data_IF_356451369359
#
_entry.id   IF_356451369359
#
_cell.length_a   1.000
_cell.length_b   1.000
_cell.length_c   1.000
_cell.angle_alpha   90.00
_cell.angle_beta   90.00
_cell.angle_gamma   90.00
#
_symmetry.space_group_name_H-M   'P 1'
#
loop_
_entity.id
_entity.type
_entity.pdbx_description
1 polymer ?
#
# COMPACT_ATOMS: atom_id res chain seq x y z
N UNK A 1 -20.79 19.45 2.36
CA UNK A 1 -19.88 18.20 1.61
C UNK A 1 -19.54 17.36 2.81
N UNK A 2 -19.88 16.35 2.86
CA UNK A 2 -19.10 15.10 3.79
C UNK A 2 -17.59 15.47 3.73
N UNK A 3 -16.81 15.71 4.25
CA UNK A 3 -15.53 15.84 4.30
C UNK A 3 -15.12 14.41 4.32
N UNK A 4 -15.46 12.91 5.02
CA UNK A 4 -14.91 11.45 5.19
C UNK A 4 -15.23 10.89 3.23
N UNK A 5 -15.59 11.84 2.48
CA UNK A 5 -16.08 11.06 1.04
C UNK A 5 -15.28 11.50 0.37
N UNK A 6 -14.51 10.92 -0.20
CA UNK A 6 -13.74 12.08 -1.60
C UNK A 6 -15.07 11.98 -3.01
N UNK A 7 -15.71 12.84 -3.37
CA UNK A 7 -16.57 12.88 -4.17
C UNK A 7 -16.35 13.04 -5.77
N UNK A 8 -16.31 12.44 -6.60
CA UNK A 8 -16.37 12.84 -8.18
C UNK A 8 -16.99 13.31 -8.78
N UNK A 9 -17.36 14.64 -8.50
CA UNK A 9 -18.60 15.64 -8.98
C UNK A 9 -18.16 16.22 -10.58
N UNK A 10 -16.56 16.17 -10.72
CA UNK A 10 -15.95 17.67 -11.66
C UNK A 10 -14.92 16.46 -12.76
N UNK A 11 -14.19 17.00 -13.50
CA UNK A 11 -13.13 16.21 -14.35
C UNK A 11 -12.13 16.23 -13.58
N UNK A 12 -11.63 17.74 -12.38
CA UNK A 12 -10.38 18.05 -11.58
C UNK A 12 -11.00 17.05 -10.42
N UNK A 13 -11.96 16.75 -10.16
CA UNK A 13 -11.73 15.62 -9.00
C UNK A 13 -11.25 14.44 -9.38
N UNK A 14 -11.02 13.54 -10.36
CA UNK A 14 -10.46 12.89 -11.07
C UNK A 14 -8.98 13.16 -11.01
N UNK A 15 -8.60 14.10 -11.54
CA UNK A 15 -7.09 14.70 -11.81
C UNK A 15 -6.52 14.69 -10.56
N UNK A 16 -6.92 15.46 -9.56
CA UNK A 16 -6.62 15.90 -7.93
C UNK A 16 -5.90 14.33 -7.13
N UNK A 17 -7.58 13.61 -7.50
CA UNK A 17 -7.60 12.22 -6.71
C UNK A 17 -6.06 11.53 -7.57
N UNK A 18 -6.24 11.05 -8.66
CA UNK A 18 -5.17 10.70 -9.34
C UNK A 18 -3.91 11.17 -9.41
N UNK A 19 -3.65 12.30 -8.99
CA UNK A 19 -2.13 13.41 -8.69
C UNK A 19 -2.11 12.77 -7.43
N UNK A 20 -3.10 12.67 -6.19
CA UNK A 20 -2.49 12.24 -5.01
C UNK A 20 -2.07 10.57 -4.92
N UNK A 21 -2.76 9.89 -5.81
CA UNK A 21 -2.56 8.29 -5.47
C UNK A 21 -0.95 8.24 -6.11
N UNK A 22 -0.77 9.09 -7.42
CA UNK A 22 0.41 8.74 -8.02
C UNK A 22 1.80 9.16 -7.04
N UNK A 23 1.47 10.81 -5.91
CA UNK A 23 2.68 11.17 -5.27
C UNK A 23 2.88 10.02 -4.41
N UNK A 24 1.69 9.71 -3.61
CA UNK A 24 2.35 8.29 -2.59
C UNK A 24 2.57 7.16 -3.11
N UNK A 25 2.12 6.79 -4.18
CA UNK A 25 2.63 5.81 -4.79
C UNK A 25 3.71 5.81 -4.78
N UNK A 26 4.57 7.17 -5.46
CA UNK A 26 5.82 6.84 -6.00
C UNK A 26 6.94 6.88 -4.35
N UNK A 27 6.54 7.93 -3.79
CA UNK A 27 7.10 7.69 -2.25
C UNK A 27 7.11 6.07 -1.62
N UNK A 28 5.88 5.74 -1.71
CA UNK A 28 5.71 4.45 -0.91
C UNK A 28 6.77 3.26 -1.90
N UNK A 29 6.96 3.41 -3.14
CA UNK A 29 7.87 2.81 -3.92
C UNK A 29 8.99 2.41 -3.35
N UNK A 30 9.54 4.35 -3.46
CA UNK A 30 10.89 4.20 -3.32
C UNK A 30 11.22 4.16 -2.16
N UNK A 31 10.31 4.03 -1.39
CA UNK A 31 10.74 3.68 0.34
C UNK A 31 10.99 2.03 0.21
N UNK A 32 9.58 1.43 -0.25
CA UNK A 32 9.66 -0.21 -0.24
C UNK A 32 11.25 -0.76 -0.95
N UNK A 33 11.50 0.02 -1.99
CA UNK A 33 12.95 -0.30 -2.65
C UNK A 33 14.03 -0.20 -2.17
N UNK A 34 14.55 0.77 -1.11
CA UNK A 34 15.09 0.94 -0.25
C UNK A 34 15.61 -0.07 0.83
N UNK A 35 14.30 -0.44 1.38
CA UNK A 35 14.26 -1.62 2.73
C UNK A 35 14.53 -2.77 2.16
N UNK A 36 14.11 -2.83 0.63
CA UNK A 36 14.18 -4.50 -0.14
C UNK A 36 15.66 -4.31 -0.91
N UNK A 37 16.12 -3.39 -0.78
CA UNK A 37 18.25 -3.43 -1.22
C UNK A 37 18.39 -3.61 -0.03
N UNK A 38 18.33 -2.69 1.18
CA UNK A 38 18.66 -3.08 2.64
C UNK A 38 18.85 -4.64 2.66
N UNK A 39 17.55 -5.19 2.55
CA UNK A 39 17.51 -6.96 3.30
C UNK A 39 18.48 -7.76 1.87
N UNK A 40 18.37 -7.15 0.74
CA UNK A 40 19.22 -8.15 -0.15
C UNK A 40 20.74 -7.59 0.45
N UNK A 41 21.11 -6.72 0.63
CA UNK A 41 22.71 -6.30 1.20
C UNK A 41 23.05 -7.12 2.15
N UNK A 42 22.16 -7.34 3.16
CA UNK A 42 22.17 -8.59 4.52
C UNK A 42 22.25 -9.69 3.72
N UNK A 43 21.22 -10.14 2.68
CA UNK A 43 21.40 -11.57 2.53
C UNK A 43 22.68 -11.69 2.03
N UNK A 44 23.33 -10.75 1.29
CA UNK A 44 24.74 -11.42 0.43
C UNK A 44 25.78 -11.50 1.67
N UNK A 45 26.05 -10.20 2.14
CA UNK A 45 26.61 -10.31 3.29
C UNK A 45 27.09 -11.39 4.23
N UNK A 46 25.51 -11.89 4.29
CA UNK A 46 25.62 -13.15 5.45
C UNK A 46 26.04 -14.29 4.48
N UNK A 47 26.13 -14.46 3.37
CA UNK A 47 26.00 -15.71 2.42
C UNK A 47 24.70 -16.32 2.16
N UNK A 48 23.93 -16.05 2.57
CA UNK A 48 23.10 -17.18 2.98
C UNK A 48 22.21 -18.20 1.71
N UNK A 49 22.42 -17.08 0.42
CA UNK A 49 22.13 -18.26 -0.26
C UNK A 49 22.92 -19.17 -1.19
N UNK A 50 24.08 -19.20 -0.56
CA UNK A 50 25.51 -20.68 -0.51
C UNK A 50 25.04 -21.52 0.30
N UNK A 51 24.33 -21.01 1.01
CA UNK A 51 24.03 -21.68 2.75
C UNK A 51 22.52 -22.49 2.86
N UNK A 52 22.38 -23.85 2.27
CA UNK A 52 21.19 -24.12 2.58
C UNK A 52 20.58 -24.41 3.96
N UNK A 53 21.62 -24.46 5.22
CA UNK A 53 21.57 -24.87 6.09
C UNK A 53 21.81 -23.81 7.34
N UNK A 54 22.42 -22.39 6.66
CA UNK A 54 22.23 -20.95 7.54
C UNK A 54 20.84 -20.81 7.99
N UNK A 55 20.82 -20.31 9.37
CA UNK A 55 19.69 -19.58 10.26
C UNK A 55 20.02 -18.08 10.71
N UNK A 56 18.82 -17.32 10.76
CA UNK A 56 18.90 -16.56 10.93
C UNK A 56 18.21 -16.28 12.26
N UNK A 57 18.47 -15.20 13.17
CA UNK A 57 18.06 -14.70 14.60
C UNK A 57 16.40 -14.35 14.23
N UNK A 58 15.79 -14.90 14.92
CA UNK A 58 14.55 -14.50 15.04
C UNK A 58 13.92 -13.07 15.05
N UNK A 59 14.65 -12.32 15.56
CA UNK A 59 14.48 -10.73 15.86
C UNK A 59 15.00 -9.98 14.87
N UNK A 60 16.08 -10.06 13.74
CA UNK A 60 16.33 -9.96 12.54
C UNK A 60 15.34 -10.69 10.97
N UNK A 61 14.83 -11.15 11.18
CA UNK A 61 13.65 -11.98 10.43
C UNK A 61 12.30 -11.10 10.92
N UNK A 62 11.79 -11.23 12.00
CA UNK A 62 11.00 -10.32 12.25
C UNK A 62 10.76 -8.81 12.36
N UNK A 63 12.18 -8.19 12.32
CA UNK A 63 12.34 -6.66 11.96
C UNK A 63 12.01 -6.69 10.14
N UNK A 64 12.71 -7.52 9.41
CA UNK A 64 12.75 -7.22 7.76
C UNK A 64 11.21 -7.04 7.38
N UNK A 65 10.16 -8.62 7.76
CA UNK A 65 9.11 -9.06 7.94
C UNK A 65 8.49 -7.20 8.03
N UNK A 66 8.40 -7.40 9.30
CA UNK A 66 7.44 -6.06 10.03
C UNK A 66 7.78 -4.62 8.82
N UNK A 67 9.30 -4.51 8.43
CA UNK A 67 9.16 -3.20 7.70
C UNK A 67 9.03 -2.97 6.62
N UNK A 68 8.93 -4.58 5.84
CA UNK A 68 8.38 -4.75 4.43
C UNK A 68 7.09 -5.27 4.40
N UNK A 69 6.58 -5.41 5.44
CA UNK A 69 4.79 -5.65 5.45
C UNK A 69 4.38 -4.26 5.75
N UNK A 70 4.67 -3.43 6.28
CA UNK A 70 4.51 -2.38 6.52
C UNK A 70 4.23 -1.45 5.05
N UNK A 71 5.11 -1.18 4.44
CA UNK A 71 5.27 -0.75 3.14
C UNK A 71 4.17 -1.40 1.77
N UNK A 72 4.37 -2.73 1.73
CA UNK A 72 3.68 -3.79 1.28
C UNK A 72 1.97 -3.56 1.66
N UNK A 73 1.57 -3.85 3.13
CA UNK A 73 -0.01 -2.83 3.26
C UNK A 73 -0.13 -1.77 2.83
N UNK A 74 0.46 -0.69 3.08
CA UNK A 74 -0.22 0.53 2.84
C UNK A 74 -0.07 1.03 1.16
N UNK A 75 1.02 0.10 -0.02
CA UNK A 75 0.62 -0.07 -1.23
C UNK A 75 -0.18 -0.56 -1.90
N UNK A 76 -0.91 -2.10 -1.03
CA UNK A 76 -1.59 -2.91 -1.32
C UNK A 76 -3.22 -1.50 -0.70
N UNK A 77 -2.89 -0.58 0.25
CA UNK A 77 -4.31 -0.30 0.38
C UNK A 77 -4.27 0.98 -0.94
N UNK A 78 -3.60 2.11 -1.06
CA UNK A 78 -3.31 2.91 -2.28
C UNK A 78 -3.96 2.59 -3.51
N UNK A 79 -3.08 1.03 -3.71
CA UNK A 79 -3.77 0.31 -5.24
C UNK A 79 -4.92 -0.62 -4.99
N UNK A 80 -5.32 -1.54 -4.29
CA UNK A 80 -6.42 -2.47 -4.19
C UNK A 80 -7.63 -2.25 -3.38
N UNK A 81 -7.35 -1.29 -2.24
CA UNK A 81 -8.87 -1.53 -1.62
C UNK A 81 -9.92 -1.03 -2.27
N UNK A 82 -11.05 -1.70 -2.17
CA UNK A 82 -12.19 -1.72 -2.60
C UNK A 82 -13.44 -0.96 -1.35
N UNK A 83 -12.98 -0.94 -0.69
CA UNK A 83 -14.20 -0.28 0.77
C UNK A 83 -14.62 0.78 -0.05
N UNK A 84 -16.00 1.60 0.47
CA UNK A 84 -17.00 2.59 -0.38
C UNK A 84 -16.17 3.67 0.41
N UNK A 85 -15.06 3.75 1.46
CA UNK A 85 -14.67 5.43 1.63
C UNK A 85 -13.38 4.99 1.54
N UNK A 86 -12.50 4.41 0.67
CA UNK A 86 -11.34 3.60 0.24
C UNK A 86 -10.64 4.71 -0.41
N UNK A 87 -9.83 5.60 -0.17
CA UNK A 87 -8.37 6.01 -1.69
C UNK A 87 -7.96 5.19 -2.57
N UNK A 88 -8.47 5.08 -3.30
CA UNK A 88 -7.61 3.49 -4.07
C UNK A 88 -7.71 3.83 -5.63
N UNK A 89 -6.63 3.28 -6.21
CA UNK A 89 -6.56 3.09 -7.72
C UNK A 89 -7.58 2.34 -8.22
N UNK A 90 -8.21 1.24 -7.83
CA UNK A 90 -9.40 0.58 -7.74
C UNK A 90 -10.65 1.29 -7.72
N UNK A 91 -10.82 2.02 -6.60
CA UNK A 91 -12.15 2.78 -6.80
C UNK A 91 -11.76 4.02 -7.49
N UNK A 92 -10.63 4.89 -8.09
CA UNK A 92 -10.61 5.26 -9.04
C UNK A 92 -10.81 5.04 -10.64
N UNK A 93 -10.51 3.92 -11.15
CA UNK A 93 -11.43 2.77 -11.98
C UNK A 93 -12.63 3.19 -12.07
N UNK A 94 -12.96 2.38 -11.08
CA UNK A 94 -14.35 1.74 -10.89
C UNK A 94 -15.11 3.25 -11.30
N UNK A 95 -14.74 4.63 -10.38
CA UNK A 95 -15.62 5.87 -10.72
C UNK A 95 -15.25 6.21 -12.09
N UNK A 96 -14.26 6.08 -12.88
CA UNK A 96 -13.99 6.82 -13.92
C UNK A 96 -14.52 6.37 -15.16
N UNK A 97 -14.71 4.49 -14.73
CA UNK A 97 -15.73 3.97 -16.03
C UNK A 97 -17.12 4.44 -15.56
N UNK A 98 -17.53 4.21 -14.40
CA UNK A 98 -19.23 4.80 -14.23
C UNK A 98 -19.61 6.34 -14.73
N UNK A 99 -18.62 7.04 -14.56
CA UNK A 99 -18.72 8.85 -14.89
C UNK A 99 -18.20 9.30 -16.41
N UNK A 100 -17.49 8.51 -17.21
CA UNK A 100 -16.58 8.67 -17.54
C UNK A 100 -17.77 9.76 -19.00
N UNK A 101 -18.54 8.91 -19.48
CA UNK A 101 -19.51 9.69 -20.60
C UNK A 101 -20.36 10.61 -19.69
N UNK A 102 -20.51 10.90 -19.07
CA UNK A 102 -20.99 11.93 -18.32
C UNK A 102 -20.41 13.21 -18.25
N UNK A 103 -19.05 13.04 -17.45
CA UNK A 103 -18.61 14.32 -17.51
C UNK A 103 -17.30 14.18 -18.39
N UNK A 104 -17.25 13.60 -19.81
CA UNK A 104 -16.85 13.53 -20.78
C UNK A 104 -15.06 13.07 -20.36
N UNK A 105 -14.86 12.76 -19.29
CA UNK A 105 -13.70 12.11 -19.00
C UNK A 105 -13.03 10.95 -20.13
N UNK A 106 -11.87 11.38 -20.59
CA UNK A 106 -10.94 10.01 -21.30
C UNK A 106 -10.32 9.42 -19.91
N UNK A 107 -9.58 7.82 -19.72
CA UNK A 107 -9.15 7.18 -19.10
C UNK A 107 -8.94 5.76 -20.12
N UNK A 108 -7.68 5.47 -19.94
CA UNK A 108 -7.00 4.38 -21.03
C UNK A 108 -7.55 3.05 -20.39
N UNK A 109 -7.66 2.45 -21.45
CA UNK A 109 -8.33 0.99 -21.87
C UNK A 109 -7.03 0.26 -21.11
N UNK A 110 -7.40 -0.65 -20.47
CA UNK A 110 -6.49 -1.64 -19.58
C UNK A 110 -6.20 -3.08 -20.50
N UNK A 111 -5.29 -3.58 -20.97
CA UNK A 111 -5.22 -4.90 -21.38
C UNK A 111 -5.66 -6.02 -20.21
N UNK A 112 -5.66 -6.95 -20.59
CA UNK A 112 -6.47 -8.42 -19.70
C UNK A 112 -5.30 -8.80 -18.86
N UNK A 113 -4.06 -8.46 -19.02
CA UNK A 113 -2.73 -8.91 -18.16
C UNK A 113 -2.82 -7.31 -17.18
N UNK A 114 -2.72 -6.70 -17.23
CA UNK A 114 -3.13 -5.42 -16.38
C UNK A 114 -4.35 -5.02 -15.02
N UNK A 115 -5.14 -5.71 -16.05
CA UNK A 115 -5.98 -5.91 -15.10
C UNK A 115 -6.24 -6.71 -14.04
N UNK A 116 -5.41 -8.43 -14.52
CA UNK A 116 -5.18 -9.56 -13.80
C UNK A 116 -4.10 -9.07 -12.55
N UNK A 117 -3.10 -8.05 -13.18
CA UNK A 117 -2.22 -7.52 -12.06
C UNK A 117 -2.88 -6.95 -11.04
N UNK A 118 -3.61 -6.05 -11.36
CA UNK A 118 -5.13 -5.07 -10.18
C UNK A 118 -5.40 -5.99 -9.76
N UNK A 119 -6.09 -6.62 -10.20
CA UNK A 119 -7.33 -7.82 -9.13
C UNK A 119 -5.63 -8.96 -8.27
N UNK A 120 -5.17 -8.89 -9.01
CA UNK A 120 -3.98 -10.05 -7.66
C UNK A 120 -3.39 -9.16 -6.69
N UNK A 121 -3.08 -7.44 -6.48
CA UNK A 121 -3.26 -6.40 -5.89
C UNK A 121 -4.53 -6.28 -4.77
N UNK A 122 -5.52 -6.12 -5.23
CA UNK A 122 -7.03 -6.35 -4.96
C UNK A 122 -7.08 -7.12 -3.81
N UNK A 123 -6.76 -9.02 -4.35
CA UNK A 123 -6.79 -9.91 -3.93
C UNK A 123 -6.22 -9.84 -2.66
N UNK A 124 -4.52 -9.69 -2.85
CA UNK A 124 -3.66 -9.81 -1.64
C UNK A 124 -3.90 -8.40 -0.46
N UNK A 125 -4.04 -7.92 -0.80
CA UNK A 125 -4.81 -6.54 -0.13
C UNK A 125 -5.94 -6.92 0.30
N UNK A 126 -6.90 -7.81 0.21
CA UNK A 126 -8.28 -8.24 0.92
C UNK A 126 -7.81 -9.23 1.95
N UNK A 127 -7.03 -10.43 1.38
CA UNK A 127 -5.81 -11.57 2.42
C UNK A 127 -5.58 -10.93 3.13
N UNK A 128 -4.92 -10.02 3.00
CA UNK A 128 -4.06 -9.29 4.42
C UNK A 128 -4.79 -8.37 5.33
N UNK A 129 -6.00 -8.54 5.20
CA UNK A 129 -7.29 -7.84 6.36
C UNK A 129 -7.97 -8.95 6.57
N UNK A 130 -7.54 -10.35 6.28
CA UNK A 130 -8.07 -11.80 6.53
C UNK A 130 -6.84 -12.75 7.21
N UNK A 131 -5.46 -12.15 7.22
CA UNK A 131 -5.14 -13.52 7.56
C UNK A 131 -5.04 -13.97 8.84
N UNK A 132 -5.92 -13.86 10.06
CA UNK A 132 -6.00 -13.96 10.99
C UNK A 132 -7.10 -15.44 11.24
N UNK A 133 -8.02 -15.30 10.13
CA UNK A 133 -9.16 -16.10 10.05
C UNK A 133 -8.15 -17.29 9.25
N UNK A 134 -7.09 -16.76 7.70
CA UNK A 134 -6.70 -17.42 6.95
C UNK A 134 -5.74 -18.58 7.65
N UNK A 135 -5.34 -18.39 9.06
CA UNK A 135 -4.34 -19.08 9.80
C UNK A 135 -5.11 -20.11 10.41
N UNK A 136 -6.26 -19.41 11.07
CA UNK A 136 -7.28 -20.49 11.48
C UNK A 136 -7.28 -21.69 10.65
N UNK A 137 -7.89 -21.87 9.54
CA UNK A 137 -8.18 -22.69 8.49
C UNK A 137 -6.62 -23.31 8.06
N UNK A 138 -5.97 -22.84 8.24
CA UNK A 138 -4.91 -23.48 7.67
C UNK A 138 -3.78 -23.88 8.26
N UNK A 139 -3.74 -23.94 9.91
CA UNK A 139 -2.69 -24.48 10.45
C UNK A 139 -2.98 -26.06 10.49
N UNK A 140 -1.76 -26.58 10.61
CA UNK A 140 -1.82 -28.03 10.88
C UNK A 140 -2.72 -29.12 11.27
N UNK A 141 -2.48 -28.08 12.97
CA UNK A 141 -3.45 -28.47 14.12
C UNK A 141 -5.13 -29.08 13.40
N UNK A 142 -5.72 -27.80 12.39
CA UNK A 142 -7.18 -27.69 12.40
C UNK A 142 -7.34 -28.68 11.26
N UNK A 143 -6.80 -28.71 10.52
CA UNK A 143 -6.38 -29.13 8.88
C UNK A 143 -6.27 -31.48 9.64
N UNK A 144 -5.45 -31.67 9.80
CA UNK A 144 -5.09 -32.52 10.83
C UNK A 144 -6.48 -33.00 11.56
N UNK A 145 -7.12 -32.55 12.38
CA UNK A 145 -7.76 -32.87 13.25
C UNK A 145 -7.29 -33.45 14.08
N UNK A 146 -6.52 -32.92 15.22
CA UNK A 146 -5.63 -33.19 16.19
C UNK A 146 -6.25 -32.84 17.33
N UNK A 147 -7.27 -33.74 17.58
CA UNK A 147 -8.36 -33.62 18.52
C UNK A 147 -8.42 -33.27 20.09
N UNK A 148 -7.33 -32.74 20.80
CA UNK A 148 -7.36 -32.79 21.71
C UNK A 148 -7.21 -30.96 22.01
N UNK A 149 -8.17 -30.62 22.64
CA UNK A 149 -8.99 -29.17 22.67
C UNK A 149 -7.65 -28.80 24.07
N UNK A 150 -7.10 -28.94 24.40
CA UNK A 150 -5.38 -27.97 25.07
C UNK A 150 -5.95 -26.59 24.95
N UNK A 151 -6.33 -26.52 26.88
CA UNK A 151 -6.85 -25.52 27.50
C UNK A 151 -5.74 -24.64 28.08
N UNK A 152 -4.59 -24.56 27.55
CA UNK A 152 -3.20 -24.36 27.77
C UNK A 152 -2.73 -23.65 26.39
N UNK A 153 -2.89 -22.43 26.06
CA UNK A 153 -2.46 -21.90 25.24
C UNK A 153 -0.82 -21.64 25.07
N UNK A 154 -0.92 -22.06 24.52
CA UNK A 154 1.18 -22.81 23.89
C UNK A 154 1.30 -21.94 22.96
N UNK A 155 2.20 -20.92 23.67
CA UNK A 155 2.91 -19.88 22.30
C UNK A 155 4.68 -20.23 22.04
N UNK A 156 4.54 -20.45 20.98
CA UNK A 156 6.01 -20.87 20.19
C UNK A 156 6.71 -20.03 20.31
N UNK A 157 8.02 -19.62 20.80
CA UNK A 157 8.93 -18.58 21.29
C UNK A 157 10.01 -19.53 20.38
N UNK A 158 10.66 -19.05 18.84
CA UNK A 158 11.51 -19.12 17.97
C UNK A 158 12.72 -18.45 18.02
N UNK A 159 13.79 -18.73 18.57
CA UNK A 159 15.11 -18.30 18.56
C UNK A 159 15.91 -17.82 17.11
N UNK A 160 15.56 -18.38 15.88
CA UNK A 160 16.25 -18.73 14.89
C UNK A 160 15.11 -19.25 13.92
N UNK A 161 15.09 -18.75 12.52
CA UNK A 161 14.28 -19.47 11.53
C UNK A 161 15.68 -19.57 10.61
N UNK A 162 15.32 -21.02 9.67
CA UNK A 162 16.08 -21.17 8.41
C UNK A 162 16.24 -19.99 7.94
N UNK A 163 17.24 -19.62 7.40
CA UNK A 163 17.88 -18.98 6.05
C UNK A 163 16.70 -19.22 4.57
N UNK A 164 16.15 -19.90 4.46
CA UNK A 164 15.14 -20.17 3.04
C UNK A 164 13.69 -18.82 3.20
N UNK A 165 13.52 -18.55 4.98
CA UNK A 165 12.28 -17.56 4.99
C UNK A 165 12.94 -16.60 4.73
N UNK A 166 13.86 -15.71 4.90
CA UNK A 166 14.33 -14.51 5.11
C UNK A 166 14.66 -14.31 3.27
N UNK A 167 14.56 -15.06 2.39
CA UNK A 167 15.17 -15.16 1.19
C UNK A 167 14.07 -15.38 0.48
N UNK A 168 13.23 -16.08 1.02
CA UNK A 168 11.26 -16.52 0.44
C UNK A 168 10.93 -15.03 0.80
N UNK A 169 11.14 -13.94 2.00
CA UNK A 169 10.59 -12.73 2.29
C UNK A 169 11.23 -11.88 0.96
N UNK A 170 12.29 -11.90 0.87
CA UNK A 170 12.69 -10.87 -0.52
C UNK A 170 12.33 -11.26 -1.49
N UNK A 171 12.30 -12.58 -2.26
CA UNK A 171 11.62 -12.92 -3.53
C UNK A 171 10.14 -12.72 -3.62
N UNK A 172 9.30 -13.05 -2.39
CA UNK A 172 8.22 -12.62 -2.51
C UNK A 172 7.91 -10.85 -2.65
N UNK A 173 8.37 -10.14 -1.98
CA UNK A 173 8.64 -8.53 -1.88
C UNK A 173 9.22 -8.02 -3.11
N UNK A 174 10.05 -8.56 -3.74
CA UNK A 174 10.96 -8.20 -4.95
C UNK A 174 9.65 -8.41 -6.36
N UNK A 175 8.86 -9.52 -6.34
CA UNK A 175 8.23 -9.56 -7.41
C UNK A 175 6.91 -8.88 -7.22
N UNK A 176 6.63 -8.51 -5.51
CA UNK A 176 5.06 -7.34 -5.48
C UNK A 176 5.65 -6.42 -6.02
N UNK A 177 6.92 -5.67 -5.20
CA UNK A 177 7.43 -4.45 -6.04
C UNK A 177 7.23 -4.05 -7.63
N UNK A 178 7.43 -5.40 -8.48
CA UNK A 178 7.66 -5.35 -9.86
C UNK A 178 6.06 -5.06 -10.18
N UNK A 179 5.18 -5.66 -9.74
CA UNK A 179 4.06 -5.68 -9.87
C UNK A 179 3.34 -3.91 -9.61
N UNK A 180 3.47 -3.42 -8.16
CA UNK A 180 3.39 -2.10 -8.00
C UNK A 180 3.88 -1.30 -8.92
N UNK A 181 4.84 -0.96 -9.26
CA UNK A 181 5.50 -0.83 -10.40
C UNK A 181 4.96 0.03 -11.99
N UNK A 182 4.46 -1.77 -12.39
CA UNK A 182 3.36 -1.81 -13.29
C UNK A 182 2.15 -1.07 -13.40
N UNK A 183 1.78 -1.09 -12.04
CA UNK A 183 0.58 -0.41 -11.90
C UNK A 183 0.53 1.50 -11.54
N UNK A 184 1.44 1.18 -10.90
CA UNK A 184 2.19 2.74 -11.07
C UNK A 184 2.40 3.68 -12.53
N UNK A 185 2.77 2.95 -13.52
CA UNK A 185 2.61 3.26 -14.77
C UNK A 185 1.12 3.28 -15.60
N UNK A 186 0.11 2.48 -15.03
CA UNK A 186 -0.93 2.47 -15.49
C UNK A 186 -1.58 3.80 -15.12
N UNK A 187 -1.71 4.00 -13.56
CA UNK A 187 -2.20 5.75 -12.67
C UNK A 187 -1.61 6.74 -13.81
N UNK A 188 -0.06 6.65 -14.67
CA UNK A 188 0.63 7.62 -15.12
C UNK A 188 0.22 7.73 -16.60
N UNK A 189 -0.26 6.78 -17.14
CA UNK A 189 -1.39 6.50 -18.45
C UNK A 189 -3.03 7.41 -18.41
N UNK A 190 -3.33 7.01 -17.10
CA UNK A 190 -4.87 7.08 -17.28
C UNK A 190 -4.31 9.32 -16.43
N UNK A 191 -3.37 9.53 -15.81
CA UNK A 191 -3.00 11.00 -15.41
C UNK A 191 -3.29 11.44 -16.78
N UNK A 192 -2.21 10.68 -18.16
CA UNK A 192 -2.39 11.45 -19.44
C UNK A 192 -3.65 11.32 -20.13
N UNK A 193 -4.18 10.53 -20.04
CA UNK A 193 -5.49 10.26 -20.53
C UNK A 193 -6.18 11.48 -20.37
N UNK A 194 -6.93 11.80 -18.94
CA UNK A 194 -7.30 12.53 -18.29
C UNK A 194 -7.24 13.86 -18.49
N UNK A 195 -5.72 14.04 -18.37
CA UNK A 195 -4.93 15.55 -18.32
C UNK A 195 -5.01 16.10 -19.72
N UNK A 196 -4.83 15.26 -21.26
CA UNK A 196 -4.39 15.26 -22.24
C UNK A 196 -2.69 15.64 -22.49
N UNK A 197 -2.29 15.53 -21.24
CA UNK A 197 -0.58 16.06 -21.03
C UNK A 197 0.17 14.84 -20.67
N UNK A 198 1.39 14.72 -20.77
CA UNK A 198 2.27 13.71 -20.39
C UNK A 198 2.26 13.83 -19.07
N UNK A 199 2.33 12.59 -18.26
CA UNK A 199 2.31 12.80 -16.82
C UNK A 199 3.76 12.70 -16.25
N UNK A 200 4.16 14.00 -16.20
CA UNK A 200 5.54 14.53 -15.67
C UNK A 200 6.35 14.71 -14.20
N UNK A 201 6.59 13.75 -13.87
CA UNK A 201 6.86 13.34 -12.14
C UNK A 201 8.36 14.32 -12.02
N UNK A 202 7.99 15.89 -11.79
CA UNK A 202 9.30 16.72 -11.17
C UNK A 202 10.02 16.06 -9.72
N UNK A 203 10.83 15.35 -8.98
CA UNK A 203 11.28 15.47 -7.81
C UNK A 203 12.13 16.71 -7.53
N UNK A 204 12.13 17.25 -6.39
CA UNK A 204 12.95 18.24 -5.84
C UNK A 204 13.21 18.45 -4.23
N UNK A 205 14.41 18.80 -4.03
CA UNK A 205 14.97 18.33 -2.27
C UNK A 205 14.65 19.62 -1.36
N UNK A 206 13.86 19.05 -0.66
CA UNK A 206 13.52 20.25 0.33
C UNK A 206 14.19 19.68 1.40
N UNK A 207 15.12 20.51 1.71
CA UNK A 207 15.93 20.39 2.40
C UNK A 207 16.05 19.87 4.26
N UNK A 208 14.67 20.64 4.31
CA UNK A 208 14.05 20.24 6.06
C UNK A 208 12.65 20.25 5.63
N UNK A 209 11.88 19.23 6.24
CA UNK A 209 10.39 19.21 6.68
C UNK A 209 10.32 19.73 7.84
N UNK A 210 9.48 20.91 7.98
CA UNK A 210 9.52 21.63 9.16
C UNK A 210 8.51 20.77 10.20
N UNK A 211 8.03 20.85 11.46
CA UNK A 211 7.57 20.39 12.38
C UNK A 211 6.18 21.10 11.79
N UNK A 212 6.05 22.19 11.20
CA UNK A 212 4.33 22.77 10.84
C UNK A 212 3.96 21.93 9.84
N UNK A 213 4.30 21.24 9.03
CA UNK A 213 3.80 20.35 8.54
C UNK A 213 2.28 18.91 8.91
N UNK A 214 3.06 19.20 10.85
CA UNK A 214 2.33 17.66 11.57
C UNK A 214 0.49 18.75 11.58
N UNK A 215 0.44 19.51 11.05
CA UNK A 215 -0.88 20.37 10.75
C UNK A 215 -1.66 19.38 9.62
N UNK A 216 -1.32 18.91 8.69
CA UNK A 216 -1.77 17.77 7.97
C UNK A 216 -2.53 16.83 8.67
N UNK A 217 -1.50 15.84 9.51
CA UNK A 217 -2.07 14.93 10.17
C UNK A 217 -2.74 15.20 10.72
N UNK A 218 -2.94 16.02 11.79
CA UNK A 218 -3.55 16.73 12.60
C UNK A 218 -5.38 16.87 12.28
N UNK A 219 -5.57 18.05 10.81
CA UNK A 219 -6.27 18.18 10.15
C UNK A 219 -6.96 16.99 9.80
N UNK A 220 -6.05 15.69 8.92
CA UNK A 220 -6.75 14.17 8.51
C UNK A 220 -7.78 13.76 10.06
N UNK A 221 -7.00 13.64 10.74
CA UNK A 221 -7.61 12.89 12.24
C UNK A 221 -8.93 13.63 12.51
N UNK A 222 -9.00 14.82 12.69
CA UNK A 222 -9.90 16.39 13.28
C UNK A 222 -11.31 15.84 11.94
N UNK A 223 -10.53 15.70 10.83
CA UNK A 223 -12.33 15.49 9.95
C UNK A 223 -12.48 13.98 10.43
N UNK A 224 -11.97 12.50 10.53
CA UNK A 224 -11.94 11.78 11.04
C UNK A 224 -13.13 11.35 12.17
N UNK A 225 -12.14 12.35 12.83
CA UNK A 225 -12.84 12.49 14.38
C UNK A 225 -14.03 13.16 14.81
N UNK A 226 -14.50 13.70 13.33
CA UNK A 226 -15.81 14.89 13.10
C UNK A 226 -15.81 15.63 13.63
N UNK A 227 -14.51 16.45 13.94
CA UNK A 227 -14.50 17.99 14.88
C UNK A 227 -14.08 18.87 14.03
N UNK A 228 -13.67 18.25 12.47
CA UNK A 228 -13.93 19.36 11.27
C UNK A 228 -14.53 18.64 10.32
N UNK A 229 -15.23 19.55 9.96
CA UNK A 229 -16.68 18.88 9.10
C UNK A 229 -16.72 19.86 7.91
N UNK A 230 -16.30 21.02 7.53
CA UNK A 230 -16.08 22.06 6.48
C UNK A 230 -15.11 22.51 5.67
N UNK A 231 -14.76 22.88 4.51
CA UNK A 231 -13.66 23.12 4.13
C UNK A 231 -13.15 24.61 4.69
N UNK A 232 -14.09 25.56 5.50
CA UNK A 232 -13.93 26.79 6.26
C UNK A 232 -13.13 26.36 7.40
N UNK A 233 -13.32 25.71 7.98
CA UNK A 233 -12.65 24.80 9.37
C UNK A 233 -11.46 24.77 8.68
N UNK A 234 -10.92 23.99 7.61
CA UNK A 234 -9.51 23.29 7.46
C UNK A 234 -8.67 24.82 7.34
N UNK A 235 -9.20 25.92 6.40
CA UNK A 235 -8.23 26.90 5.95
C UNK A 235 -8.22 27.79 7.57
N UNK A 236 -8.95 28.02 8.13
CA UNK A 236 -9.11 28.55 9.64
C UNK A 236 -8.01 27.66 10.50
N UNK A 237 -7.72 26.25 10.71
CA UNK A 237 -6.60 25.78 11.30
C UNK A 237 -5.42 26.27 10.71
N UNK A 238 -5.15 25.88 9.57
CA UNK A 238 -4.26 26.55 8.37
C UNK A 238 -3.71 28.01 9.11
N UNK A 239 -4.69 28.75 9.22
CA UNK A 239 -4.51 30.34 9.56
C UNK A 239 -4.02 30.44 10.98
N UNK A 240 -3.97 29.57 11.96
CA UNK A 240 -3.85 29.67 13.32
C UNK A 240 -2.71 29.23 13.25
N UNK A 241 -2.05 28.01 12.83
CA UNK A 241 -0.76 27.83 12.53
C UNK A 241 0.70 28.90 11.79
N UNK A 242 0.21 29.91 11.74
CA UNK A 242 0.78 31.11 11.55
C UNK A 242 1.48 32.46 12.71
#
# INVERSE_FOLDING_TARGET
MNLKNYSFNTKEDFIEYLRHLIIVSVNSIKSYEIQLHSLDKFIQKEGLIDNPKATVEADIYEEYKAMLSYSSSYLLNIIGDQAEFGTSYQNYRKNVEKKSKELQIDYCEISEEEKAELNRVTTARDWSSHIPASLIHSTKRNVIKEKEIRYLIDIPDFQYYEAEWIISLFDQNNRRLDCFKKILELMKNDYTAVTKSPCNIVQFKVPVRTISDLIIPKISWDIQSKKIKTRDEIKNEYLKGK
#
